data_IF_176848262910
#
_entry.id   IF_176848262910
#
_cell.length_a   1.000
_cell.length_b   1.000
_cell.length_c   1.000
_cell.angle_alpha   90.00
_cell.angle_beta   90.00
_cell.angle_gamma   90.00
#
_symmetry.space_group_name_H-M   'P 1'
#
loop_
_entity.id
_entity.type
_entity.pdbx_description
1 polymer ?
#
# COMPACT_ATOMS: atom_id res chain seq x y z
N UNK A 1 -3.71 -21.08 -2.62
CA UNK A 1 -2.97 -19.91 -2.68
C UNK A 1 -3.32 -19.12 -4.24
N UNK A 2 -2.57 -20.21 -5.29
CA UNK A 2 -3.44 -19.74 -6.67
C UNK A 2 -4.38 -19.28 -7.07
N UNK A 3 -5.57 -20.07 -6.01
CA UNK A 3 -7.25 -19.15 -6.00
C UNK A 3 -7.47 -18.28 -5.58
N UNK A 4 -6.46 -17.95 -5.01
CA UNK A 4 -6.75 -16.57 -4.29
C UNK A 4 -6.29 -15.25 -5.52
N UNK A 5 -5.42 -15.42 -6.43
CA UNK A 5 -4.88 -14.36 -7.25
C UNK A 5 -5.94 -14.82 -8.74
N UNK A 6 -6.43 -15.53 -9.03
CA UNK A 6 -6.82 -16.27 -10.09
C UNK A 6 -8.68 -15.83 -9.39
N UNK A 7 -9.57 -15.45 -8.40
CA UNK A 7 -10.60 -15.42 -8.21
C UNK A 7 -11.01 -13.81 -8.55
N UNK A 8 -11.78 -13.58 -8.77
CA UNK A 8 -12.81 -12.02 -9.28
C UNK A 8 -14.11 -11.69 -8.60
N UNK A 9 -14.24 -13.01 -7.48
CA UNK A 9 -15.00 -12.91 -6.79
C UNK A 9 -15.23 -11.55 -5.78
N UNK A 10 -16.38 -11.21 -5.48
CA UNK A 10 -16.90 -9.46 -4.79
C UNK A 10 -16.18 -9.58 -3.01
N UNK A 11 -15.95 -10.50 -2.90
CA UNK A 11 -15.98 -11.11 -1.11
C UNK A 11 -14.10 -10.97 -1.50
N UNK A 12 -13.57 -11.67 -2.14
CA UNK A 12 -12.19 -11.77 -2.55
C UNK A 12 -11.28 -10.73 -2.97
N UNK A 13 -12.15 -9.96 -3.53
CA UNK A 13 -11.81 -8.23 -4.08
C UNK A 13 -11.65 -7.50 -3.11
N UNK A 14 -12.61 -7.54 -2.18
CA UNK A 14 -12.52 -6.60 -0.90
C UNK A 14 -11.30 -6.94 -0.29
N UNK A 15 -10.99 -8.67 -0.15
CA UNK A 15 -9.62 -8.67 0.79
C UNK A 15 -8.40 -8.53 -0.02
N UNK A 16 -8.74 -8.62 -1.33
CA UNK A 16 -7.33 -7.52 -1.94
C UNK A 16 -7.41 -6.43 -1.80
N UNK A 17 -8.31 -5.60 -1.92
CA UNK A 17 -8.26 -4.23 -1.75
C UNK A 17 -8.01 -3.37 0.20
N UNK A 18 -8.52 -4.60 0.90
CA UNK A 18 -8.42 -4.55 2.25
C UNK A 18 -6.40 -4.86 2.53
N UNK A 19 -6.10 -5.77 1.68
CA UNK A 19 -4.73 -5.89 1.64
C UNK A 19 -3.94 -5.08 1.19
N UNK A 20 -4.41 -4.36 0.10
CA UNK A 20 -3.37 -3.09 -0.62
C UNK A 20 -3.94 -1.87 0.38
N UNK A 21 -4.88 -2.31 1.16
CA UNK A 21 -5.01 -0.81 2.60
C UNK A 21 -3.69 -0.77 3.50
N UNK A 22 -3.52 -2.23 3.85
CA UNK A 22 -2.99 -2.37 5.00
C UNK A 22 -1.47 -2.34 4.20
N UNK A 23 -1.09 -2.69 3.25
CA UNK A 23 0.48 -2.63 2.50
C UNK A 23 0.52 -0.79 2.39
N UNK A 24 -0.54 0.05 2.24
CA UNK A 24 -0.34 1.53 2.15
C UNK A 24 0.20 1.97 3.35
N UNK A 25 -0.80 1.51 4.65
CA UNK A 25 -0.50 1.92 6.15
C UNK A 25 1.01 1.16 6.72
N UNK A 26 1.37 0.27 6.19
CA UNK A 26 2.43 -0.12 6.70
C UNK A 26 3.83 0.49 6.15
N UNK A 27 3.73 0.75 4.74
CA UNK A 27 4.62 1.79 4.07
C UNK A 27 4.68 2.86 4.49
N UNK A 28 3.62 4.08 5.03
CA UNK A 28 4.27 4.99 6.10
C UNK A 28 4.65 5.14 7.10
N UNK A 29 4.23 3.67 7.88
CA UNK A 29 4.81 3.50 9.75
C UNK A 29 6.49 3.39 9.00
N UNK A 30 6.78 2.29 7.86
CA UNK A 30 8.16 2.10 7.34
C UNK A 30 9.10 3.41 7.03
N UNK A 31 8.58 4.05 6.24
CA UNK A 31 8.52 5.76 5.68
C UNK A 31 9.56 6.29 6.71
N UNK A 32 8.46 6.75 7.90
CA UNK A 32 8.56 7.41 8.93
C UNK A 32 9.65 7.25 9.73
N UNK A 33 9.39 5.79 10.49
CA UNK A 33 10.88 4.94 10.58
C UNK A 33 12.44 5.89 10.23
N UNK A 34 12.14 5.41 8.83
CA UNK A 34 13.58 5.52 8.24
C UNK A 34 13.69 7.15 8.15
N UNK A 35 13.02 7.44 7.84
CA UNK A 35 13.26 9.16 7.55
C UNK A 35 13.63 9.89 8.69
N UNK A 36 12.89 9.78 9.82
CA UNK A 36 13.55 9.87 11.72
C UNK A 36 14.18 9.67 11.71
N UNK A 37 15.26 8.58 11.36
CA UNK A 37 16.85 7.97 11.87
C UNK A 37 17.80 8.78 11.39
N UNK A 38 17.52 10.20 10.26
CA UNK A 38 18.39 10.63 9.97
C UNK A 38 19.04 10.16 8.75
N UNK A 39 19.42 8.52 8.21
CA UNK A 39 20.01 8.20 6.93
C UNK A 39 19.52 8.36 5.89
N UNK A 40 18.06 8.16 6.40
CA UNK A 40 17.34 7.93 4.72
C UNK A 40 16.75 9.32 4.33
N UNK A 41 16.64 9.50 3.04
CA UNK A 41 15.61 10.75 2.48
C UNK A 41 14.22 9.92 1.50
N UNK A 42 13.43 10.39 1.99
CA UNK A 42 12.24 10.07 0.41
C UNK A 42 12.44 10.36 -1.03
N UNK A 43 12.17 8.87 -1.26
CA UNK A 43 12.37 8.88 -3.04
C UNK A 43 11.51 10.14 -3.83
N UNK A 44 10.15 9.78 -3.41
CA UNK A 44 8.98 10.80 -3.81
C UNK A 44 9.08 12.54 -2.98
N UNK A 45 9.31 13.07 -4.25
CA UNK A 45 9.67 14.83 -3.98
C UNK A 45 8.05 14.93 -3.35
N UNK A 46 6.63 14.53 -4.12
CA UNK A 46 5.38 15.00 -3.38
C UNK A 46 5.80 14.72 -1.42
N UNK A 47 5.96 13.20 -1.57
CA UNK A 47 5.56 12.67 -0.20
C UNK A 47 6.38 13.39 0.56
N UNK A 48 8.02 13.85 0.10
CA UNK A 48 8.89 14.71 0.93
C UNK A 48 8.51 15.64 1.47
N UNK A 49 7.51 16.94 0.89
CA UNK A 49 6.82 18.22 1.27
C UNK A 49 5.84 17.73 2.29
N UNK A 50 5.07 16.31 2.69
CA UNK A 50 4.02 15.99 3.43
C UNK A 50 4.89 15.57 4.88
N UNK A 51 5.64 14.91 4.51
CA UNK A 51 6.66 14.27 5.56
C UNK A 51 7.30 14.59 6.67
N UNK A 52 6.98 16.27 6.83
CA UNK A 52 8.03 17.55 7.66
C UNK A 52 6.46 17.30 8.44
N UNK A 53 5.16 16.77 8.57
CA UNK A 53 4.11 16.59 9.48
C UNK A 53 3.97 15.32 9.59
N UNK A 54 4.24 14.72 10.65
CA UNK A 54 4.03 12.96 10.34
C UNK A 54 2.89 12.72 10.84
N UNK A 55 2.16 13.36 11.56
CA UNK A 55 0.84 13.36 11.52
C UNK A 55 -0.06 13.83 10.64
N UNK A 56 0.25 14.65 9.45
CA UNK A 56 -0.78 14.91 8.25
C UNK A 56 -0.01 13.86 7.65
N UNK A 57 1.19 12.73 7.38
CA UNK A 57 1.89 12.10 6.17
C UNK A 57 0.67 10.97 6.69
N UNK A 58 0.67 10.40 7.97
CA UNK A 58 -0.19 9.18 8.29
C UNK A 58 -1.62 9.86 7.76
N UNK A 59 -2.43 10.96 7.91
CA UNK A 59 -3.86 10.96 7.60
C UNK A 59 -3.91 10.14 6.29
N UNK A 60 -2.89 11.70 5.54
CA UNK A 60 -3.03 11.50 3.95
C UNK A 60 -2.86 10.41 3.09
N UNK A 61 -1.65 9.62 4.45
CA UNK A 61 -1.70 7.83 3.79
C UNK A 61 -2.76 7.18 4.30
N UNK A 62 -3.58 7.43 5.27
CA UNK A 62 -4.05 6.46 5.46
C UNK A 62 -5.85 6.84 4.91
N UNK A 63 -6.47 8.35 5.41
CA UNK A 63 -7.82 8.43 4.86
C UNK A 63 -7.84 8.47 3.21
N UNK A 64 -6.69 8.82 2.60
CA UNK A 64 -6.62 9.07 0.94
C UNK A 64 -7.13 7.96 -0.01
N UNK A 65 -6.40 6.64 0.52
CA UNK A 65 -6.34 5.40 0.15
C UNK A 65 -7.49 4.71 0.50
N UNK A 66 -8.06 5.13 2.06
CA UNK A 66 -9.35 4.25 2.48
C UNK A 66 -10.51 4.65 2.09
N UNK A 67 -11.02 6.04 1.98
CA UNK A 67 -11.97 6.58 0.62
C UNK A 67 -11.75 6.03 -0.31
N UNK A 68 -10.55 5.82 -1.18
CA UNK A 68 -10.74 5.41 -2.63
C UNK A 68 -11.00 4.10 -2.63
N UNK A 69 -10.40 3.32 -1.78
CA UNK A 69 -10.53 2.07 -1.80
C UNK A 69 -12.29 1.76 -1.86
N UNK A 70 -12.73 2.32 -0.47
CA UNK A 70 -14.12 2.27 -0.14
C UNK A 70 -14.95 2.96 -1.92
N UNK A 71 -14.65 3.88 -2.27
CA UNK A 71 -15.06 4.40 -3.56
C UNK A 71 -15.22 2.87 -4.22
N UNK A 72 -13.94 2.89 -4.98
CA UNK A 72 -13.59 1.24 -6.04
C UNK A 72 -14.08 0.49 -5.85
N UNK A 73 -14.46 -0.12 -3.87
CA UNK A 73 -15.47 -1.41 -3.83
C UNK A 73 -16.88 -1.07 -4.39
N UNK A 74 -17.38 0.06 -4.01
CA UNK A 74 -18.69 0.56 -4.65
C UNK A 74 -18.60 0.48 -5.77
N UNK A 75 -17.90 0.76 -6.81
CA UNK A 75 -17.57 0.61 -7.88
C UNK A 75 -18.20 -0.63 -8.36
N UNK A 76 -17.30 -1.83 -8.02
CA UNK A 76 -16.99 -2.82 -8.54
C UNK A 76 -18.65 -3.86 -8.53
N UNK A 77 -19.10 -3.14 -7.28
CA UNK A 77 -20.12 -3.63 -7.12
C UNK A 77 -21.62 -3.64 -8.23
N UNK A 78 -21.44 -2.43 -8.92
CA UNK A 78 -21.98 -2.83 -10.48
C UNK A 78 -21.25 -2.95 -11.56
N UNK A 79 -20.06 -3.63 -11.22
CA UNK A 79 -19.10 -3.84 -12.89
C UNK A 79 -19.79 -5.25 -13.31
N UNK A 80 -19.67 -5.03 -14.33
CA UNK A 80 -19.96 -6.57 -15.14
C UNK A 80 -18.56 -7.99 -14.82
N UNK A 81 -18.89 -8.79 -15.32
CA UNK A 81 -18.01 -10.05 -15.35
C UNK A 81 -16.68 -9.24 -16.17
N UNK A 82 -16.42 -8.82 -17.05
CA UNK A 82 -14.92 -8.79 -17.66
C UNK A 82 -14.38 -7.61 -16.97
N UNK A 83 -15.04 -6.67 -16.29
CA UNK A 83 -14.36 -5.57 -15.35
C UNK A 83 -14.28 -5.89 -14.40
N UNK A 84 -14.99 -7.20 -13.67
CA UNK A 84 -13.89 -7.71 -12.76
C UNK A 84 -12.88 -8.49 -12.56
N UNK A 85 -12.70 -9.19 -13.94
CA UNK A 85 -11.57 -9.60 -14.74
C UNK A 85 -10.31 -8.89 -14.35
N UNK A 86 -10.59 -7.79 -15.42
CA UNK A 86 -9.49 -7.06 -15.70
C UNK A 86 -9.00 -6.33 -14.37
N UNK A 87 -10.31 -5.84 -13.33
CA UNK A 87 -9.69 -5.10 -12.21
C UNK A 87 -9.28 -6.08 -10.82
N UNK A 88 -9.21 -7.68 -11.40
CA UNK A 88 -8.81 -8.01 -10.77
C UNK A 88 -7.22 -8.77 -11.26
N UNK A 89 -6.84 -8.68 -12.43
CA UNK A 89 -5.67 -8.74 -12.72
C UNK A 89 -4.70 -7.32 -12.51
N UNK A 90 -5.22 -6.00 -12.26
CA UNK A 90 -4.77 -5.08 -11.81
C UNK A 90 -4.82 -4.29 -10.57
N UNK A 91 -5.42 -5.05 -9.58
CA UNK A 91 -5.38 -5.71 -8.46
C UNK A 91 -4.55 -6.05 -7.69
N UNK A 92 -3.85 -7.55 -8.76
CA UNK A 92 -3.35 -8.53 -8.13
C UNK A 92 -1.76 -7.97 -8.22
N UNK A 93 -1.64 -7.25 -9.98
CA UNK A 93 -0.45 -6.19 -9.63
C UNK A 93 -0.22 -5.47 -8.81
N UNK A 94 -1.38 -4.46 -8.41
CA UNK A 94 -0.49 -3.26 -7.01
C UNK A 94 -0.07 -4.30 -6.02
N UNK A 95 -1.04 -5.43 -5.25
CA UNK A 95 -0.28 -6.26 -4.13
C UNK A 95 0.74 -6.37 -4.54
N UNK A 96 1.25 -7.01 -5.82
CA UNK A 96 2.64 -7.64 -5.77
C UNK A 96 3.79 -6.24 -5.63
N UNK A 97 3.26 -4.81 -6.61
CA UNK A 97 4.01 -4.12 -6.32
C UNK A 97 4.32 -3.10 -5.00
N UNK A 98 3.02 -3.37 -4.14
CA UNK A 98 3.39 -2.55 -2.64
C UNK A 98 3.91 -3.75 -1.87
N UNK A 99 3.96 -5.15 -2.00
CA UNK A 99 4.75 -5.94 -1.36
C UNK A 99 5.98 -5.76 -1.64
N UNK A 100 6.39 -5.93 -2.70
CA UNK A 100 7.72 -5.36 -3.07
C UNK A 100 8.32 -3.93 -2.60
N UNK A 101 7.82 -3.22 -2.55
CA UNK A 101 7.87 -2.19 -2.33
C UNK A 101 8.13 -2.02 -0.38
N UNK A 102 7.19 -2.46 0.67
CA UNK A 102 7.35 -3.28 1.95
C UNK A 102 8.53 -4.54 2.26
N UNK A 103 8.75 -5.02 1.49
CA UNK A 103 9.71 -5.92 1.21
C UNK A 103 11.32 -4.94 1.18
N UNK A 104 11.36 -4.32 0.22
CA UNK A 104 12.35 -3.02 0.09
C UNK A 104 12.47 -2.24 1.81
N UNK A 105 11.39 -1.87 2.45
CA UNK A 105 11.47 -0.98 3.57
C UNK A 105 11.60 -2.50 4.65
N UNK A 106 11.50 -3.53 4.57
CA UNK A 106 11.89 -4.31 6.18
C UNK A 106 13.27 -4.72 5.57
N UNK A 107 13.88 -4.98 4.44
CA UNK A 107 15.56 -5.11 4.65
C UNK A 107 16.32 -3.21 4.90
N UNK A 108 15.85 -2.46 4.58
CA UNK A 108 16.56 -1.17 4.75
C UNK A 108 15.82 -0.89 6.30
N UNK A 109 15.02 -1.15 7.20
CA UNK A 109 14.85 -1.30 8.68
C UNK A 109 15.74 -2.49 9.53
N UNK A 110 16.21 -3.38 8.45
CA UNK A 110 17.13 -4.17 9.27
C UNK A 110 18.60 -3.74 8.97
N UNK A 111 18.91 -3.48 7.86
CA UNK A 111 20.43 -2.25 7.79
C UNK A 111 20.65 -1.56 8.81
N UNK A 112 19.60 -0.65 8.95
CA UNK A 112 19.49 0.37 9.81
C UNK A 112 20.23 -0.04 11.11
N UNK A 113 19.47 -1.22 11.95
CA UNK A 113 19.41 -2.19 12.90
C UNK A 113 20.84 -2.57 13.16
N UNK A 114 21.36 -2.70 12.03
CA UNK A 114 22.85 -2.98 11.95
C UNK A 114 23.78 -2.15 11.75
N UNK A 115 23.61 -1.09 11.12
CA UNK A 115 24.30 -0.05 11.45
C UNK A 115 24.43 1.09 12.88
N UNK A 116 23.13 1.43 13.22
CA UNK A 116 23.07 1.73 14.44
C UNK A 116 24.12 1.18 15.86
N UNK A 117 23.80 -0.14 15.61
CA UNK A 117 24.55 -0.92 16.20
C UNK A 117 26.45 -0.89 16.76
#
# INVERSE_FOLDING_TARGET
MFNFFKNYNLSIIKRKLLIIYLLNVTDIFFTLILVNSGYFYEGNTLMAVILNTPILAILCKTLIPATLIVFVYNRMKKATLNQLIYSNKIIVACILFYSFINLLHLIWLIMLKLYIK
#
